data_IF_909919109616
#
_entry.id   IF_909919109616
#
_cell.length_a   1.000
_cell.length_b   1.000
_cell.length_c   1.000
_cell.angle_alpha   90.00
_cell.angle_beta   90.00
_cell.angle_gamma   90.00
#
_symmetry.space_group_name_H-M   'P 1'
#
loop_
_entity.id
_entity.type
_entity.pdbx_description
1 polymer ?
#
# COMPACT_ATOMS: atom_id res chain seq x y z
N UNK A 1 -24.52 5.75 -16.39
CA UNK A 1 -23.46 4.89 -15.63
C UNK A 1 -22.67 4.99 -14.76
N UNK A 2 -22.55 4.63 -13.65
CA UNK A 2 -21.95 5.02 -12.82
C UNK A 2 -20.51 5.66 -13.13
N UNK A 3 -20.15 6.64 -12.73
CA UNK A 3 -19.10 7.62 -12.80
C UNK A 3 -17.70 6.70 -13.08
N UNK A 4 -17.01 6.54 -13.34
CA UNK A 4 -15.50 5.99 -13.48
C UNK A 4 -14.76 6.94 -12.34
N UNK A 5 -14.23 6.01 -11.13
CA UNK A 5 -13.14 7.40 -10.37
C UNK A 5 -12.17 7.51 -11.43
N UNK A 6 -11.71 8.83 -11.34
CA UNK A 6 -10.48 8.88 -12.08
C UNK A 6 -9.31 8.04 -11.62
N UNK A 7 -8.29 8.34 -12.12
CA UNK A 7 -7.11 7.30 -12.03
C UNK A 7 -6.94 5.98 -11.33
N UNK A 8 -7.76 5.19 -11.73
CA UNK A 8 -8.17 3.63 -11.58
C UNK A 8 -7.13 2.96 -11.84
N UNK A 9 -6.13 3.22 -12.57
CA UNK A 9 -5.30 2.62 -12.90
C UNK A 9 -4.00 2.49 -11.63
N UNK A 10 -3.77 3.35 -11.44
CA UNK A 10 -3.04 3.52 -9.97
C UNK A 10 -3.43 2.88 -8.80
N UNK A 11 -4.85 2.93 -8.47
CA UNK A 11 -5.24 2.20 -7.41
C UNK A 11 -5.06 0.51 -7.80
N UNK A 12 -5.51 0.02 -8.96
CA UNK A 12 -5.30 -1.18 -9.01
C UNK A 12 -3.79 -1.45 -9.37
N UNK A 13 -2.62 -0.81 -9.67
CA UNK A 13 -0.90 -1.22 -9.50
C UNK A 13 -1.45 -1.10 -8.32
N UNK A 14 -1.50 -0.23 -7.06
CA UNK A 14 -1.20 -0.15 -5.44
C UNK A 14 -1.98 -2.05 -5.65
N UNK A 15 -3.30 -1.95 -5.69
CA UNK A 15 -3.86 -3.48 -5.25
C UNK A 15 -2.68 -4.34 -5.66
N UNK A 16 -2.48 -4.41 -6.75
CA UNK A 16 -1.59 -6.07 -6.93
C UNK A 16 -0.29 -5.49 -6.18
N UNK A 17 0.35 -4.25 -5.99
CA UNK A 17 1.24 -4.29 -5.18
C UNK A 17 1.24 -4.84 -3.69
N UNK A 18 0.31 -4.37 -3.22
CA UNK A 18 -0.54 -4.82 -1.83
C UNK A 18 -0.52 -6.14 -1.81
N UNK A 19 -1.37 -7.10 -2.44
CA UNK A 19 -1.44 -8.41 -2.78
C UNK A 19 -0.31 -9.45 -3.02
N UNK A 20 0.63 -8.54 -3.89
CA UNK A 20 2.18 -8.93 -4.19
C UNK A 20 2.67 -8.85 -2.72
N UNK A 21 3.38 -7.87 -1.50
CA UNK A 21 3.45 -8.04 -0.89
C UNK A 21 2.71 -8.68 0.35
N UNK A 22 1.38 -9.63 0.23
CA UNK A 22 0.79 -10.19 1.32
C UNK A 22 1.06 -11.67 0.73
N UNK A 23 1.58 -11.64 -0.50
CA UNK A 23 1.62 -13.00 -1.10
C UNK A 23 3.01 -13.34 -0.75
N UNK A 24 3.92 -12.68 -0.56
CA UNK A 24 5.74 -12.83 0.01
C UNK A 24 5.52 -12.48 1.30
N UNK A 25 4.32 -11.76 2.58
CA UNK A 25 4.35 -12.34 3.98
C UNK A 25 3.85 -13.51 4.12
N UNK A 26 3.22 -14.08 3.38
CA UNK A 26 2.24 -15.27 3.46
C UNK A 26 3.48 -16.85 2.98
N UNK A 27 4.55 -16.29 2.02
CA UNK A 27 4.96 -17.45 1.43
C UNK A 27 6.30 -17.72 2.30
N UNK A 28 7.38 -16.17 2.30
CA UNK A 28 8.16 -16.09 2.22
C UNK A 28 8.47 -15.00 2.92
N UNK A 29 8.31 -14.79 4.44
CA UNK A 29 8.18 -13.78 5.62
C UNK A 29 10.16 -13.52 5.65
N UNK A 30 10.26 -14.76 6.05
CA UNK A 30 11.57 -14.43 6.77
C UNK A 30 12.98 -13.33 5.39
N UNK A 31 12.34 -13.47 4.10
CA UNK A 31 12.91 -12.49 3.52
C UNK A 31 12.88 -11.29 3.05
N UNK A 32 11.89 -10.64 3.94
CA UNK A 32 11.16 -9.72 4.47
C UNK A 32 10.74 -8.41 3.17
N UNK A 33 11.31 -8.88 2.53
CA UNK A 33 10.32 -7.63 0.98
C UNK A 33 9.04 -7.48 1.31
N UNK A 34 8.34 -7.86 1.75
CA UNK A 34 7.08 -7.73 1.59
C UNK A 34 6.74 -6.17 2.23
N UNK A 35 7.64 -5.80 3.29
CA UNK A 35 7.26 -4.78 3.78
C UNK A 35 7.44 -3.37 2.75
N UNK A 36 8.64 -3.62 1.81
CA UNK A 36 8.90 -2.31 0.67
C UNK A 36 7.40 -2.44 -0.22
N UNK A 37 6.86 -3.32 -1.15
CA UNK A 37 5.71 -3.86 -1.53
C UNK A 37 4.52 -3.31 -0.71
N UNK A 38 4.68 -3.21 0.56
CA UNK A 38 3.45 -2.47 1.19
C UNK A 38 3.50 -1.48 1.52
N UNK A 39 4.47 -0.76 1.83
CA UNK A 39 5.31 0.73 1.87
C UNK A 39 4.97 0.97 0.43
N UNK A 40 4.88 0.68 -0.70
CA UNK A 40 4.85 1.38 -1.92
C UNK A 40 3.25 1.01 -2.34
N UNK A 41 2.40 0.05 -1.95
CA UNK A 41 1.51 -0.04 -2.83
C UNK A 41 0.61 0.84 -1.29
N UNK A 42 0.52 0.80 -0.29
CA UNK A 42 -0.27 1.74 0.25
C UNK A 42 0.16 3.11 0.45
N UNK A 43 1.41 3.58 0.25
CA UNK A 43 1.54 4.55 -0.09
C UNK A 43 0.81 5.48 -1.04
N UNK A 44 1.08 4.39 -2.68
CA UNK A 44 0.19 4.62 -3.99
C UNK A 44 -1.41 4.84 -3.71
N UNK A 45 -1.61 4.00 -2.69
CA UNK A 45 -3.27 4.00 -2.35
C UNK A 45 -3.47 5.03 -1.66
N UNK A 46 -3.02 5.43 -0.60
CA UNK A 46 -3.21 6.93 0.04
C UNK A 46 -3.09 8.04 -0.77
N UNK A 47 -1.96 8.01 -1.93
CA UNK A 47 -2.55 9.21 -2.45
C UNK A 47 -3.55 9.32 -3.90
N UNK A 48 -3.69 7.83 -4.14
CA UNK A 48 -5.31 7.69 -4.80
C UNK A 48 -6.50 7.69 -4.38
N UNK A 49 -6.40 7.48 -2.70
CA UNK A 49 -7.70 7.91 -2.26
C UNK A 49 -7.57 9.39 -1.76
N UNK A 50 -6.51 10.22 -1.80
CA UNK A 50 -6.34 12.00 -1.75
C UNK A 50 -7.04 12.32 -2.90
N UNK A 51 -7.16 11.51 -4.49
CA UNK A 51 -7.74 12.18 -5.56
C UNK A 51 -8.67 11.62 -5.27
N UNK A 52 -9.41 10.74 -4.74
CA UNK A 52 -10.80 10.50 -4.95
C UNK A 52 -11.60 11.06 -3.54
N UNK A 53 -11.01 11.82 -2.82
CA UNK A 53 -10.76 12.66 -1.39
C UNK A 53 -12.39 11.31 -0.74
N UNK A 54 -11.24 10.15 -0.28
CA UNK A 54 -11.94 8.91 0.42
C UNK A 54 -10.84 9.19 1.59
N UNK A 55 -11.21 9.86 2.77
CA UNK A 55 -10.70 10.04 3.95
C UNK A 55 -10.71 8.63 4.59
N UNK A 56 -11.22 7.94 4.66
CA UNK A 56 -11.34 6.56 5.08
C UNK A 56 -10.38 5.83 4.51
N UNK A 57 -10.16 5.55 3.35
CA UNK A 57 -8.75 5.13 2.69
C UNK A 57 -7.63 5.74 2.70
N UNK A 58 -7.68 7.27 2.65
CA UNK A 58 -6.62 7.98 2.98
C UNK A 58 -5.40 7.32 4.16
N UNK A 59 -6.24 7.65 5.29
CA UNK A 59 -6.11 7.43 6.65
C UNK A 59 -5.03 6.08 6.82
N UNK A 60 -6.04 4.91 6.49
CA UNK A 60 -5.98 4.06 6.78
C UNK A 60 -4.59 3.66 6.11
N UNK A 61 -4.38 3.72 4.47
CA UNK A 61 -3.58 3.64 3.79
C UNK A 61 -2.10 4.36 4.12
N UNK A 62 -2.54 5.73 4.44
CA UNK A 62 -1.13 6.51 4.92
C UNK A 62 -0.82 5.90 6.48
N UNK A 63 -1.46 5.33 7.21
CA UNK A 63 -0.94 4.73 8.50
C UNK A 63 -0.54 3.62 8.56
N UNK A 64 -0.69 2.70 7.40
CA UNK A 64 -0.21 1.39 7.11
C UNK A 64 1.49 1.73 6.65
N UNK A 65 1.39 2.63 5.28
CA UNK A 65 2.91 3.51 5.32
C UNK A 65 3.92 4.40 6.18
N UNK A 66 2.77 4.66 6.89
CA UNK A 66 3.91 4.92 8.01
C UNK A 66 4.55 3.48 8.99
N UNK A 67 3.79 2.45 9.48
CA UNK A 67 3.94 1.28 9.96
C UNK A 67 4.58 0.81 9.36
N UNK A 68 4.99 0.56 7.87
CA UNK A 68 6.08 -0.06 7.17
C UNK A 68 7.01 0.83 6.82
N UNK A 69 7.21 1.94 6.77
CA UNK A 69 8.19 2.83 7.07
C UNK A 69 8.99 2.77 8.53
N UNK A 70 8.75 2.42 9.69
CA UNK A 70 9.10 2.18 10.67
C UNK A 70 9.47 0.63 11.04
N UNK A 71 8.77 -0.48 10.50
CA UNK A 71 9.02 -1.52 10.57
C UNK A 71 10.48 -1.66 9.65
N UNK A 72 10.58 -1.06 8.20
CA UNK A 72 11.78 -1.22 7.78
C UNK A 72 12.87 -0.72 8.41
N UNK A 73 12.79 0.41 8.98
CA UNK A 73 13.84 1.10 9.90
C UNK A 73 14.44 -0.26 11.17
N UNK A 74 13.49 -0.46 11.83
CA UNK A 74 13.74 -1.93 12.68
C UNK A 74 14.44 -2.82 12.42
N UNK A 75 14.18 -3.26 11.09
CA UNK A 75 14.86 -4.12 10.83
C UNK A 75 16.42 -4.26 9.78
N UNK A 76 16.91 -2.58 9.86
CA UNK A 76 17.87 -2.52 9.59
C UNK A 76 19.13 -1.90 10.32
N UNK A 77 18.06 -1.63 11.88
CA UNK A 77 19.16 -1.26 13.30
C UNK A 77 19.66 -2.85 13.74
#
# INVERSE_FOLDING_TARGET
>A
MPVKKPFQLLAWISTFSILFGAFLASFVPELYYHHYFFLFGNGLLAFTAFLWREYSLLVLNSGLSLIYIFGIFYEFI
#
